data_IF_961705507737
#
_entry.id   IF_961705507737
#
_cell.length_a   1.000
_cell.length_b   1.000
_cell.length_c   1.000
_cell.angle_alpha   90.00
_cell.angle_beta   90.00
_cell.angle_gamma   90.00
#
_symmetry.space_group_name_H-M   'P 1'
#
loop_
_entity.id
_entity.type
_entity.pdbx_description
1 polymer ?
#
# COMPACT_ATOMS: atom_id res chain seq x y z
N UNK A 1 -12.24 -58.05 30.79
CA UNK A 1 -12.69 -57.34 30.39
C UNK A 1 -12.88 -55.89 31.37
N UNK A 2 -11.70 -56.35 32.77
CA UNK A 2 -11.74 -55.34 33.18
C UNK A 2 -10.49 -54.77 33.27
N UNK A 3 -9.28 -54.89 32.19
CA UNK A 3 -8.35 -54.06 32.04
C UNK A 3 -8.21 -53.06 30.86
N UNK A 4 -9.89 -52.67 30.04
CA UNK A 4 -9.49 -51.81 29.11
C UNK A 4 -9.95 -50.41 29.57
N UNK A 5 -10.38 -50.35 30.79
CA UNK A 5 -11.07 -49.27 31.65
C UNK A 5 -9.55 -48.40 32.01
N UNK A 6 -8.55 -49.04 32.60
CA UNK A 6 -8.07 -48.50 33.43
C UNK A 6 -6.59 -47.97 31.89
N UNK A 7 -6.69 -48.86 31.34
CA UNK A 7 -5.87 -48.09 29.60
C UNK A 7 -6.79 -47.24 28.50
N UNK A 8 -7.31 -46.65 28.99
CA UNK A 8 -8.34 -45.80 27.95
C UNK A 8 -8.59 -44.26 28.83
N UNK A 9 -8.43 -44.71 30.45
CA UNK A 9 -8.17 -43.29 31.06
C UNK A 9 -6.62 -42.94 31.52
N UNK A 10 -5.87 -43.94 31.25
CA UNK A 10 -4.26 -43.43 31.05
C UNK A 10 -4.47 -42.62 29.83
N UNK A 11 -4.80 -43.25 28.85
CA UNK A 11 -4.75 -42.38 27.11
C UNK A 11 -5.25 -41.46 27.43
N UNK A 12 -6.20 -41.17 28.09
CA UNK A 12 -7.30 -39.48 28.12
C UNK A 12 -6.45 -38.75 28.95
N UNK A 13 -5.08 -38.93 29.92
CA UNK A 13 -4.53 -37.97 30.24
C UNK A 13 -3.08 -38.16 30.37
N UNK A 14 -2.57 -39.33 29.29
CA UNK A 14 -1.12 -38.32 28.34
C UNK A 14 -1.58 -38.19 26.90
N UNK A 15 -2.56 -37.44 26.83
CA UNK A 15 -3.01 -36.37 25.99
C UNK A 15 -1.75 -35.37 26.61
N UNK A 16 -0.62 -35.72 26.29
CA UNK A 16 0.34 -34.14 25.55
C UNK A 16 -0.52 -32.66 26.03
N UNK A 17 -0.43 -31.91 26.53
CA UNK A 17 -0.40 -30.39 26.40
C UNK A 17 -0.08 -30.58 24.92
N UNK A 18 -0.69 -30.03 24.25
CA UNK A 18 0.07 -29.63 23.23
C UNK A 18 0.25 -28.34 23.47
N UNK A 19 1.68 -28.32 23.78
CA UNK A 19 2.05 -26.61 24.11
C UNK A 19 1.72 -25.99 22.54
N UNK A 20 0.31 -25.10 22.77
CA UNK A 20 0.63 -24.09 21.60
C UNK A 20 2.15 -24.00 21.01
N UNK A 21 2.16 -24.04 19.51
CA UNK A 21 3.55 -23.47 19.39
C UNK A 21 3.66 -22.08 20.11
N UNK A 22 4.26 -21.74 21.15
CA UNK A 22 4.71 -20.85 21.72
C UNK A 22 4.29 -19.35 20.64
N UNK A 23 2.89 -19.21 21.13
CA UNK A 23 2.17 -17.25 20.42
C UNK A 23 3.71 -16.81 20.69
N UNK A 24 4.33 -16.42 19.81
CA UNK A 24 5.59 -14.94 20.03
C UNK A 24 4.49 -13.88 20.20
N UNK A 25 4.47 -14.22 21.82
CA UNK A 25 3.92 -12.93 22.80
C UNK A 25 4.77 -12.23 22.95
N UNK A 26 5.97 -12.34 22.13
CA UNK A 26 7.20 -11.20 22.37
C UNK A 26 7.28 -10.79 20.84
N UNK A 27 6.77 -10.08 19.96
CA UNK A 27 6.99 -9.13 19.34
C UNK A 27 7.12 -7.89 20.49
N UNK A 28 7.72 -8.32 21.22
CA UNK A 28 7.21 -6.98 22.76
C UNK A 28 9.00 -6.68 22.65
N UNK A 29 9.69 -6.41 21.73
CA UNK A 29 10.66 -6.06 21.92
C UNK A 29 10.45 -4.88 20.46
N UNK A 30 9.12 -4.30 20.27
CA UNK A 30 8.91 -2.71 19.33
C UNK A 30 9.24 -1.64 20.26
N UNK A 31 10.18 -1.85 21.05
CA UNK A 31 10.54 -0.46 22.05
C UNK A 31 11.52 0.03 20.78
N UNK A 32 12.03 -0.34 19.85
CA UNK A 32 12.47 0.44 18.51
C UNK A 32 11.54 0.50 17.76
N UNK A 33 10.25 -0.28 17.46
CA UNK A 33 8.93 0.20 16.64
C UNK A 33 9.33 -1.10 15.54
N UNK A 34 8.25 -2.12 14.74
CA UNK A 34 8.64 -2.78 13.28
C UNK A 34 8.18 -1.64 12.39
N UNK A 35 9.25 -1.06 11.59
CA UNK A 35 9.55 -0.37 10.54
C UNK A 35 8.94 -1.27 9.28
N UNK A 36 7.35 -1.49 9.09
CA UNK A 36 7.04 -2.39 8.07
C UNK A 36 6.74 -1.25 7.12
N UNK A 37 7.78 -1.45 5.93
CA UNK A 37 7.71 -0.79 4.58
C UNK A 37 6.95 -1.79 3.25
N UNK A 38 6.20 -1.15 2.43
CA UNK A 38 6.13 -1.80 1.13
C UNK A 38 6.20 -0.94 0.43
N UNK A 39 7.25 -1.34 -0.46
CA UNK A 39 7.37 -1.12 -1.91
C UNK A 39 6.69 -1.86 -3.58
N UNK A 40 6.10 -1.03 -4.21
CA UNK A 40 5.27 -1.60 -5.49
C UNK A 40 5.04 -0.98 -6.24
N UNK A 41 3.87 -1.17 -6.80
CA UNK A 41 2.97 -1.15 -8.37
C UNK A 41 1.56 -0.94 -7.75
N UNK A 42 0.67 -1.45 -8.67
CA UNK A 42 -0.50 -0.55 -8.40
C UNK A 42 -1.16 -1.93 -7.57
N UNK A 43 -0.77 -2.69 -7.56
CA UNK A 43 -1.51 -4.15 -6.20
C UNK A 43 -0.99 -3.29 -4.79
N UNK A 44 -0.22 -3.10 -4.63
CA UNK A 44 1.08 -2.57 -3.60
C UNK A 44 -0.06 -0.68 -2.95
N UNK A 45 -0.24 -0.27 -4.08
CA UNK A 45 -0.94 0.74 -3.90
C UNK A 45 -2.55 0.94 -3.71
N UNK A 46 -2.93 -0.23 -3.90
CA UNK A 46 -4.74 -0.25 -3.69
C UNK A 46 -5.25 -0.11 -4.78
N UNK A 47 -4.81 0.33 -5.71
CA UNK A 47 -5.37 0.51 -7.28
C UNK A 47 -6.55 -0.46 -8.00
N UNK A 48 -7.62 -0.01 -8.53
CA UNK A 48 -8.37 -0.43 -8.33
C UNK A 48 -9.61 0.45 -9.24
N UNK A 49 -10.50 0.22 -10.19
CA UNK A 49 -11.36 0.74 -11.22
C UNK A 49 -10.81 1.55 -11.57
N UNK A 50 -9.72 1.48 -12.57
CA UNK A 50 -8.41 2.55 -13.51
C UNK A 50 -8.45 3.71 -12.17
N UNK A 51 -8.44 3.68 -11.29
CA UNK A 51 -7.54 4.57 -10.48
C UNK A 51 -6.79 4.46 -8.76
N UNK A 52 -6.97 5.25 -8.06
CA UNK A 52 -6.85 5.02 -6.30
C UNK A 52 -7.93 5.90 -6.17
N UNK A 53 -8.40 5.05 -5.35
CA UNK A 53 -9.34 6.01 -4.49
C UNK A 53 -9.57 5.20 -3.37
N UNK A 54 -9.91 5.44 -1.82
CA UNK A 54 -9.63 5.16 -0.72
C UNK A 54 -10.45 4.05 -0.22
N UNK A 55 -11.40 3.32 -1.13
CA UNK A 55 -12.08 2.10 -0.99
C UNK A 55 -11.24 1.08 -1.28
N UNK A 56 -10.41 1.37 -2.16
CA UNK A 56 -9.17 0.22 -2.80
C UNK A 56 -7.84 0.25 -2.01
N UNK A 57 -7.22 1.06 -1.44
CA UNK A 57 -6.39 1.80 -0.84
C UNK A 57 -6.91 1.16 0.43
N UNK A 58 -7.94 0.96 0.85
CA UNK A 58 -8.30 0.00 2.24
C UNK A 58 -8.66 -1.08 1.67
N UNK A 59 -7.82 -1.99 1.11
CA UNK A 59 -8.30 -3.34 0.60
C UNK A 59 -6.28 -3.88 -0.15
N UNK A 60 -5.67 -2.34 0.01
CA UNK A 60 -4.33 -2.75 -0.18
C UNK A 60 -3.57 -3.83 0.54
N UNK A 61 -3.06 -5.11 0.02
CA UNK A 61 -2.62 -6.02 0.61
C UNK A 61 -1.45 -5.37 1.62
N UNK A 62 -0.28 -4.50 1.74
CA UNK A 62 0.44 -4.17 2.85
C UNK A 62 -0.58 -3.67 3.86
N UNK A 63 -1.52 -2.51 4.03
CA UNK A 63 -2.30 -2.30 4.92
C UNK A 63 -3.04 -3.61 5.04
N UNK A 64 -3.62 -4.63 4.71
CA UNK A 64 -4.00 -5.38 5.41
C UNK A 64 -3.08 -6.52 6.25
N UNK A 65 -1.79 -6.59 5.40
CA UNK A 65 -0.53 -7.09 6.46
C UNK A 65 -0.46 -6.59 7.51
N UNK A 66 -0.52 -4.65 7.78
CA UNK A 66 0.12 -4.12 8.64
C UNK A 66 -0.84 -3.72 10.02
N UNK A 67 -2.26 -4.38 9.75
CA UNK A 67 -3.77 -4.20 10.40
C UNK A 67 -3.74 -6.13 11.18
N UNK A 68 -2.63 -6.87 10.43
CA UNK A 68 -2.57 -8.00 11.42
C UNK A 68 -1.46 -8.13 11.42
N UNK A 69 -0.34 -6.80 11.53
CA UNK A 69 0.79 -6.98 12.60
C UNK A 69 0.28 -6.08 13.64
N UNK A 70 -1.38 -5.34 13.92
CA UNK A 70 -1.19 -4.55 15.00
C UNK A 70 -0.80 -2.70 15.02
N UNK A 71 0.02 -2.52 13.72
CA UNK A 71 0.20 -1.43 13.84
C UNK A 71 -1.27 -0.60 13.74
N UNK A 72 -1.05 0.47 14.24
CA UNK A 72 -1.82 2.20 14.08
C UNK A 72 -1.82 1.93 12.89
N UNK A 73 -2.72 2.29 11.91
CA UNK A 73 -3.20 2.26 10.64
C UNK A 73 -4.27 3.75 10.11
N UNK A 74 -4.10 4.45 11.30
CA UNK A 74 -4.77 5.70 11.23
C UNK A 74 -4.10 6.86 10.50
N UNK A 75 -5.11 7.85 9.29
CA UNK A 75 -4.90 8.39 8.30
C UNK A 75 -4.08 9.72 8.62
N UNK A 76 -2.51 9.66 8.01
CA UNK A 76 -1.54 10.83 8.43
C UNK A 76 -1.24 10.83 9.74
N UNK A 77 -1.08 9.90 10.45
CA UNK A 77 -0.62 9.63 11.89
C UNK A 77 -0.42 8.72 12.71
N UNK A 78 -0.89 7.45 11.88
CA UNK A 78 -0.42 5.86 12.08
C UNK A 78 0.81 5.54 11.94
N UNK A 79 1.25 4.03 13.08
CA UNK A 79 2.44 3.57 12.34
C UNK A 79 2.64 3.10 11.41
N UNK A 80 1.29 3.02 10.07
CA UNK A 80 1.40 2.46 8.44
C UNK A 80 0.60 3.64 7.81
N UNK A 81 0.95 4.20 7.42
CA UNK A 81 0.35 5.06 6.37
C UNK A 81 0.71 4.66 4.75
N UNK A 82 -0.14 5.26 4.16
CA UNK A 82 -0.21 5.28 2.52
C UNK A 82 -0.76 6.90 1.76
N UNK A 83 -0.59 6.59 1.04
CA UNK A 83 -1.13 8.20 0.16
C UNK A 83 -2.72 7.95 -0.45
N UNK A 84 -3.85 7.63 0.61
CA UNK A 84 -4.77 7.79 0.57
C UNK A 84 -5.85 9.00 -0.66
N UNK A 85 -6.24 8.91 -1.13
CA UNK A 85 -7.26 9.68 -2.24
C UNK A 85 -8.39 9.09 -1.82
N UNK A 86 -9.16 10.73 -1.73
CA UNK A 86 -10.76 10.95 -1.27
C UNK A 86 -11.32 10.82 -2.94
N UNK A 87 -13.03 10.32 -2.73
CA UNK A 87 -13.98 10.31 -3.76
C UNK A 87 -13.36 12.08 -4.17
N UNK A 88 -13.89 11.81 -5.91
CA UNK A 88 -13.92 11.16 -6.71
C UNK A 88 -12.77 10.06 -7.10
N UNK A 89 -11.50 9.95 -6.63
CA UNK A 89 -10.79 9.13 -6.55
C UNK A 89 -9.68 9.56 -7.93
N UNK A 90 -7.97 9.65 -8.26
CA UNK A 90 -7.56 9.39 -9.48
C UNK A 90 -7.47 8.77 -10.57
N UNK A 91 -8.18 8.39 -11.28
CA UNK A 91 -8.57 7.94 -11.98
C UNK A 91 -7.45 7.66 -13.55
N UNK A 92 -7.43 7.14 -14.15
CA UNK A 92 -6.61 6.81 -15.29
C UNK A 92 -7.18 7.17 -16.97
N UNK A 93 -8.07 7.33 -16.92
CA UNK A 93 -9.25 7.53 -17.91
C UNK A 93 -9.04 9.15 -18.26
N UNK A 94 -9.28 9.03 -20.00
CA UNK A 94 -9.36 10.83 -20.03
C UNK A 94 -10.14 11.51 -19.66
N UNK A 95 -10.24 12.31 -19.51
CA UNK A 95 -10.95 13.51 -18.64
C UNK A 95 -11.52 14.19 -19.75
N UNK A 96 -12.76 15.03 -19.79
CA UNK A 96 -13.66 15.12 -20.04
C UNK A 96 -12.75 16.94 -20.73
N UNK A 97 -12.55 17.45 -19.79
CA UNK A 97 -11.43 18.29 -19.96
C UNK A 97 -10.07 18.37 -19.38
N UNK A 98 -9.11 18.70 -20.55
CA UNK A 98 -7.51 18.71 -20.58
C UNK A 98 -7.46 19.21 -18.65
N UNK A 99 -7.74 20.08 -18.63
CA UNK A 99 -7.82 20.88 -17.18
C UNK A 99 -7.95 20.26 -16.06
N UNK A 100 -8.54 19.18 -16.01
CA UNK A 100 -9.50 18.38 -14.66
C UNK A 100 -8.39 16.59 -14.89
N UNK A 101 -8.62 15.76 -13.72
CA UNK A 101 -8.25 14.73 -14.00
C UNK A 101 -9.71 13.91 -13.37
N UNK A 102 -9.55 13.06 -14.30
CA UNK A 102 -10.91 11.58 -14.64
C UNK A 102 -11.14 10.81 -12.84
N UNK A 103 -11.84 10.68 -12.33
CA UNK A 103 -12.04 10.00 -11.03
C UNK A 103 -12.21 8.61 -11.80
N UNK A 104 -12.19 7.42 -10.48
CA UNK A 104 -11.69 6.46 -10.65
C UNK A 104 -13.30 5.78 -11.60
N UNK A 105 -13.21 5.09 -12.24
CA UNK A 105 -14.38 4.12 -13.00
C UNK A 105 -15.32 3.27 -12.04
N UNK A 106 -16.94 3.39 -12.35
CA UNK A 106 -17.96 2.86 -11.61
C UNK A 106 -19.11 2.25 -12.20
N UNK A 107 -19.70 1.42 -11.93
CA UNK A 107 -20.97 1.11 -12.27
C UNK A 107 -22.57 1.99 -12.13
N UNK A 108 -22.68 2.73 -12.65
CA UNK A 108 -23.91 3.38 -12.34
C UNK A 108 -25.34 3.28 -12.73
N UNK A 109 -25.51 1.51 -12.57
CA UNK A 109 -27.06 0.73 -13.00
C UNK A 109 -27.03 0.12 -14.51
N UNK A 110 -26.32 0.94 -15.45
CA UNK A 110 -26.66 0.65 -16.96
C UNK A 110 -25.20 0.41 -17.73
N UNK A 111 -24.14 1.18 -17.03
CA UNK A 111 -22.91 0.93 -17.60
C UNK A 111 -21.51 1.52 -17.03
N UNK A 112 -20.62 0.63 -17.33
CA UNK A 112 -19.64 1.83 -16.78
C UNK A 112 -19.32 3.45 -16.71
N UNK A 113 -18.91 4.14 -15.60
CA UNK A 113 -18.79 5.35 -15.91
C UNK A 113 -17.86 6.10 -15.27
N UNK A 114 -17.51 7.28 -15.44
CA UNK A 114 -16.44 7.86 -14.67
C UNK A 114 -16.72 8.75 -13.36
N UNK A 115 -16.68 8.47 -12.11
CA UNK A 115 -16.78 8.65 -10.74
C UNK A 115 -16.97 10.36 -10.63
N UNK A 116 -16.76 11.16 -11.91
CA UNK A 116 -16.67 12.51 -11.67
C UNK A 116 -15.49 12.83 -12.11
N UNK A 117 -15.02 14.13 -11.94
CA UNK A 117 -13.84 14.49 -12.83
C UNK A 117 -13.80 16.05 -11.81
N UNK A 118 -12.13 15.90 -11.44
CA UNK A 118 -11.81 17.04 -10.71
C UNK A 118 -10.75 17.87 -10.67
N UNK A 119 -10.93 19.05 -10.62
CA UNK A 119 -9.77 20.64 -11.72
C UNK A 119 -8.72 20.44 -11.10
N UNK A 120 -7.78 20.26 -11.96
CA UNK A 120 -6.34 20.09 -11.51
C UNK A 120 -5.78 20.76 -10.53
N UNK A 121 -6.57 22.03 -10.66
CA UNK A 121 -6.23 23.10 -9.27
C UNK A 121 -6.68 22.84 -7.62
N UNK A 122 -7.30 22.02 -7.63
CA UNK A 122 -7.97 20.97 -6.42
C UNK A 122 -7.88 20.01 -6.31
N UNK A 123 -6.25 19.35 -6.99
CA UNK A 123 -6.11 17.84 -6.81
C UNK A 123 -5.92 17.36 -5.52
N UNK A 124 -5.00 18.83 -4.98
CA UNK A 124 -4.24 18.49 -3.47
C UNK A 124 -5.89 18.06 -2.13
N UNK A 125 -6.73 18.50 -2.46
CA UNK A 125 -8.25 18.48 -1.68
C UNK A 125 -8.01 16.82 -1.32
N UNK A 126 -8.33 16.24 -2.49
CA UNK A 126 -8.06 14.76 -2.46
C UNK A 126 -7.36 13.79 -1.95
N UNK A 127 -6.24 14.86 -1.06
CA UNK A 127 -5.16 14.05 -0.72
C UNK A 127 -5.24 14.34 0.47
N UNK A 128 -5.65 13.46 1.65
CA UNK A 128 -5.90 14.20 2.80
C UNK A 128 -4.50 14.03 3.68
N UNK A 129 -3.60 12.72 3.48
CA UNK A 129 -2.21 13.04 4.07
C UNK A 129 -1.17 13.42 3.31
N UNK A 130 -1.40 15.04 2.61
CA UNK A 130 -0.50 15.61 1.81
C UNK A 130 0.90 16.12 2.70
N UNK A 131 0.03 16.30 3.79
CA UNK A 131 0.39 17.16 4.50
C UNK A 131 1.31 16.72 6.08
N UNK A 132 1.75 15.23 6.00
CA UNK A 132 2.39 14.85 7.32
C UNK A 132 3.79 14.45 6.42
N UNK A 133 4.37 14.85 7.56
CA UNK A 133 5.67 15.02 7.73
C UNK A 133 6.85 14.09 7.66
N UNK A 134 6.68 12.90 7.52
CA UNK A 134 7.02 11.76 6.70
C UNK A 134 6.50 11.45 5.76
N UNK A 135 7.56 10.24 5.12
CA UNK A 135 7.01 10.11 4.01
C UNK A 135 6.17 8.88 4.38
N UNK A 136 5.51 7.95 2.93
CA UNK A 136 4.98 7.16 3.51
C UNK A 136 5.29 5.41 3.75
N UNK A 137 5.12 4.48 4.50
CA UNK A 137 5.07 3.16 4.73
C UNK A 137 4.91 2.45 3.60
N UNK A 138 3.54 2.59 2.89
CA UNK A 138 3.04 2.14 1.70
C UNK A 138 3.58 3.04 0.48
N UNK A 139 4.56 3.06 -0.17
CA UNK A 139 5.09 3.37 -1.56
C UNK A 139 4.77 2.78 -2.81
N UNK A 140 3.66 2.27 -3.04
CA UNK A 140 2.84 1.77 -3.79
C UNK A 140 2.51 2.55 -5.14
N UNK A 141 3.43 2.77 -6.13
CA UNK A 141 2.90 3.38 -7.41
C UNK A 141 2.48 2.70 -8.55
N UNK A 142 0.83 3.29 -8.70
CA UNK A 142 0.59 2.56 -9.71
C UNK A 142 1.13 2.73 -11.34
N UNK A 143 1.53 1.39 -11.71
CA UNK A 143 2.43 1.39 -13.36
C UNK A 143 4.13 1.51 -13.18
N UNK A 144 4.36 1.56 -12.21
CA UNK A 144 5.57 1.53 -11.67
C UNK A 144 6.77 0.44 -12.18
N UNK A 145 7.57 0.72 -13.00
CA UNK A 145 8.28 -0.06 -13.12
C UNK A 145 9.80 -0.84 -12.37
N UNK A 146 10.36 -1.39 -11.93
CA UNK A 146 11.22 -1.85 -11.33
C UNK A 146 12.62 -0.78 -11.69
N UNK A 147 12.73 -0.09 -12.50
CA UNK A 147 13.88 0.80 -12.77
C UNK A 147 13.36 2.02 -12.02
N UNK A 148 12.37 2.43 -11.41
CA UNK A 148 11.51 3.50 -11.16
C UNK A 148 12.41 3.54 -9.40
N UNK A 149 12.04 2.54 -9.13
CA UNK A 149 12.14 1.79 -7.44
C UNK A 149 13.66 2.70 -7.30
N UNK A 150 14.73 3.18 -8.07
CA UNK A 150 16.02 3.85 -7.83
C UNK A 150 16.26 4.94 -8.43
N UNK A 151 15.24 5.25 -9.32
CA UNK A 151 15.77 6.51 -9.72
C UNK A 151 14.07 7.70 -9.70
N UNK A 152 12.96 7.17 -9.44
CA UNK A 152 11.51 7.84 -9.78
C UNK A 152 11.79 8.53 -8.55
N UNK A 153 11.26 10.19 -8.73
CA UNK A 153 10.77 10.85 -7.14
C UNK A 153 9.71 11.81 -7.79
N UNK A 154 9.28 11.52 -8.75
CA UNK A 154 8.39 12.96 -9.48
C UNK A 154 7.92 12.17 -10.67
N UNK A 155 7.18 12.79 -11.29
CA UNK A 155 6.47 12.46 -12.56
C UNK A 155 7.74 12.35 -13.73
N UNK A 156 8.50 13.16 -13.82
CA UNK A 156 9.42 13.74 -14.99
C UNK A 156 10.74 12.55 -14.68
N UNK A 157 11.11 12.08 -13.32
CA UNK A 157 12.18 10.90 -13.03
C UNK A 157 11.67 9.31 -13.17
N UNK A 158 10.25 9.05 -13.73
CA UNK A 158 9.56 8.17 -13.71
C UNK A 158 10.28 7.83 -15.17
N UNK A 159 10.18 6.44 -15.17
CA UNK A 159 10.68 5.65 -16.39
C UNK A 159 9.72 5.84 -17.53
N UNK A 160 8.34 5.96 -17.32
CA UNK A 160 7.32 6.52 -18.44
C UNK A 160 7.88 7.65 -19.14
N UNK A 161 8.52 8.75 -18.45
CA UNK A 161 8.94 10.06 -18.53
C UNK A 161 9.71 10.20 -19.80
N UNK A 162 10.72 9.27 -19.78
CA UNK A 162 12.32 8.53 -21.28
C UNK A 162 11.17 8.07 -22.37
N UNK A 163 9.88 7.63 -21.87
CA UNK A 163 8.92 7.25 -22.98
C UNK A 163 7.93 8.28 -23.33
N UNK A 164 8.39 9.53 -23.10
CA UNK A 164 7.02 10.60 -23.78
C UNK A 164 5.41 10.56 -22.84
N UNK A 165 5.83 9.58 -21.77
CA UNK A 165 4.38 9.40 -20.70
C UNK A 165 5.21 9.19 -19.24
N UNK A 166 4.85 10.59 -18.88
CA UNK A 166 5.27 10.49 -16.78
C UNK A 166 4.53 10.22 -16.07
N UNK A 167 4.46 9.65 -15.14
CA UNK A 167 3.81 8.84 -14.16
C UNK A 167 3.22 9.98 -13.15
N UNK A 168 2.37 10.62 -13.29
CA UNK A 168 2.24 11.55 -12.39
C UNK A 168 1.85 11.63 -11.10
N UNK A 169 1.56 9.97 -10.72
CA UNK A 169 1.11 8.92 -8.84
C UNK A 169 2.66 9.73 -8.23
N UNK A 170 3.59 9.77 -8.88
CA UNK A 170 4.87 9.72 -8.24
C UNK A 170 5.06 11.11 -7.44
N UNK A 171 4.51 12.37 -8.06
CA UNK A 171 4.35 13.36 -7.46
C UNK A 171 4.09 13.87 -6.08
N UNK A 172 3.16 12.74 -5.39
CA UNK A 172 2.05 12.96 -4.12
C UNK A 172 2.37 11.38 -3.28
N UNK A 173 3.35 10.36 -3.82
CA UNK A 173 3.57 9.10 -3.70
C UNK A 173 4.72 9.46 -3.21
N UNK A 174 5.41 9.40 -3.41
CA UNK A 174 7.15 9.21 -3.74
C UNK A 174 7.75 11.01 -3.30
N UNK A 175 6.80 11.93 -2.30
CA UNK A 175 7.51 12.54 -1.69
C UNK A 175 8.75 13.29 -1.27
N UNK A 176 9.39 12.30 -1.03
CA UNK A 176 11.02 12.05 -0.88
C UNK A 176 11.67 11.36 -1.91
N UNK A 177 12.80 11.81 -2.34
CA UNK A 177 14.02 10.94 -2.61
C UNK A 177 14.11 10.09 -1.75
N UNK A 178 13.77 8.78 -2.21
CA UNK A 178 13.74 7.28 -1.20
C UNK A 178 15.45 7.06 -1.00
N UNK A 179 16.20 7.49 -1.93
CA UNK A 179 17.97 7.55 -1.41
C UNK A 179 18.18 8.99 -1.52
N UNK A 180 18.03 10.23 -1.68
CA UNK A 180 18.44 11.52 -2.38
C UNK A 180 18.43 12.18 -0.57
N UNK A 181 18.04 11.92 0.34
CA UNK A 181 18.05 12.57 1.59
C UNK A 181 19.54 12.02 2.66
N UNK A 182 20.07 12.71 2.66
CA UNK A 182 20.91 12.11 3.32
C UNK A 182 20.58 12.24 5.49
N UNK A 183 20.10 11.03 5.64
CA UNK A 183 19.52 10.89 7.08
C UNK A 183 19.92 9.68 7.42
N UNK A 184 20.45 9.55 8.24
CA UNK A 184 20.99 8.21 9.46
C UNK A 184 20.10 8.45 10.49
N UNK A 185 19.05 8.77 10.56
CA UNK A 185 17.91 9.07 11.35
C UNK A 185 16.40 9.30 10.64
N UNK A 186 16.58 8.51 9.33
CA UNK A 186 15.02 8.14 8.86
C UNK A 186 15.15 7.17 9.26
N UNK A 187 14.26 6.84 10.01
CA UNK A 187 13.73 5.02 10.33
C UNK A 187 13.21 4.51 9.26
N UNK A 188 12.69 5.14 8.33
CA UNK A 188 11.73 4.22 7.04
C UNK A 188 13.07 3.89 6.06
N UNK A 189 14.73 4.47 6.55
CA UNK A 189 15.93 3.58 5.29
C UNK A 189 16.46 2.47 5.99
N UNK A 190 15.60 1.98 7.31
CA UNK A 190 15.95 0.74 8.30
C UNK A 190 14.38 -0.17 8.31
N UNK A 191 13.98 -0.83 7.44
CA UNK A 191 12.66 -1.36 7.29
C UNK A 191 13.13 -2.86 8.30
N UNK A 192 12.68 -2.76 9.54
CA UNK A 192 12.58 -4.34 9.71
C UNK A 192 11.57 -5.48 9.08
N UNK A 193 10.67 -5.08 8.36
CA UNK A 193 9.74 -5.63 7.41
C UNK A 193 9.93 -4.98 6.41
N UNK A 194 10.43 -5.54 4.86
CA UNK A 194 10.04 -4.95 3.62
C UNK A 194 8.99 -6.04 2.76
N UNK A 195 8.19 -5.54 2.25
CA UNK A 195 7.48 -6.06 0.80
C UNK A 195 7.32 -5.69 0.23
N UNK A 196 8.12 -6.45 -0.98
CA UNK A 196 8.10 -6.09 -2.37
C UNK A 196 7.34 -6.32 -3.56
N UNK A 197 6.28 -5.58 -4.21
CA UNK A 197 4.96 -5.84 -4.82
C UNK A 197 5.40 -5.39 -6.66
N UNK A 198 6.08 -6.54 -6.97
CA UNK A 198 6.43 -5.83 -8.36
C UNK A 198 6.01 -7.02 -9.51
N UNK A 199 5.00 -6.42 -9.96
CA UNK A 199 4.82 -7.18 -11.29
C UNK A 199 4.76 -6.62 -12.64
N UNK A 200 5.32 -7.70 -13.69
CA UNK A 200 5.94 -7.27 -14.79
C UNK A 200 5.40 -6.24 -15.69
N UNK A 201 5.46 -5.57 -16.08
CA UNK A 201 5.41 -4.26 -16.94
C UNK A 201 4.37 -4.90 -17.96
N UNK A 202 2.67 -4.35 -17.91
CA UNK A 202 2.18 -4.56 -18.94
C UNK A 202 2.69 -4.08 -20.31
N UNK A 203 2.60 -4.93 -21.07
CA UNK A 203 3.30 -5.03 -22.81
C UNK A 203 2.48 -3.36 -23.42
N UNK A 204 3.09 -2.72 -23.85
CA UNK A 204 2.30 -1.65 -24.55
C UNK A 204 1.16 -2.07 -25.30
N UNK A 205 0.05 -1.33 -25.60
CA UNK A 205 -0.67 -1.46 -26.12
C UNK A 205 -0.42 -1.92 -27.70
N UNK A 206 -0.91 -2.97 -28.25
CA UNK A 206 -0.32 -2.97 -29.83
C UNK A 206 -1.26 -2.18 -31.15
#
# INVERSE_FOLDING_TARGET
MSALIPVLLALLLAGCTLDDPDHPTGLTDVTNGVPYMALGNSLTAGFMDGGLIMSGQMSSFPLLIARQMGLDTSIGVGEFTQPYVFRPGIGTSTPTDPAHVAGVLHFNGTGLDVLGETPLASLTDLLPALTQPTPYENLGVPGAALVDVMNAYDAASSHGASLGRPNAFFNFINRAAFFGVPDSDNPMLQPTMLTAGIAKGAPPPR
#
